data_IF_173211518890
#
_entry.id   IF_173211518890
#
_cell.length_a   1.000
_cell.length_b   1.000
_cell.length_c   1.000
_cell.angle_alpha   90.00
_cell.angle_beta   90.00
_cell.angle_gamma   90.00
#
_symmetry.space_group_name_H-M   'P 1'
#
loop_
_entity.id
_entity.type
_entity.pdbx_description
1 polymer ?
#
# COMPACT_ATOMS: atom_id res chain seq x y z
N UNK A 1 8.96 -17.92 -23.71
CA UNK A 1 8.78 -16.45 -22.86
C UNK A 1 7.62 -16.45 -22.00
N UNK A 2 7.53 -15.74 -20.67
CA UNK A 2 6.49 -16.41 -19.99
C UNK A 2 5.25 -14.84 -20.44
N UNK A 3 3.98 -14.84 -20.38
CA UNK A 3 3.64 -14.01 -20.93
C UNK A 3 1.80 -14.04 -19.88
N UNK A 4 1.88 -12.68 -19.93
CA UNK A 4 0.67 -12.48 -18.92
C UNK A 4 -0.77 -12.08 -19.49
N UNK A 5 -1.40 -12.41 -19.61
CA UNK A 5 -2.49 -12.08 -20.32
C UNK A 5 -3.56 -11.37 -20.07
N UNK A 6 -4.23 -9.97 -20.64
CA UNK A 6 -5.27 -9.94 -19.70
C UNK A 6 -6.56 -10.99 -18.97
N UNK A 7 -6.98 -10.31 -18.24
CA UNK A 7 -8.35 -11.19 -17.70
C UNK A 7 -9.56 -10.47 -18.15
N UNK A 8 -10.43 -10.56 -18.86
CA UNK A 8 -11.99 -10.02 -19.00
C UNK A 8 -13.43 -10.72 -18.58
N UNK A 9 -12.98 -10.90 -17.50
CA UNK A 9 -14.38 -11.03 -16.59
C UNK A 9 -13.64 -12.82 -16.02
N UNK A 10 -12.50 -12.84 -15.71
CA UNK A 10 -11.54 -13.74 -15.49
C UNK A 10 -10.70 -14.48 -16.60
N UNK A 11 -11.89 -14.13 -18.22
CA UNK A 11 -11.33 -15.24 -18.74
C UNK A 11 -10.12 -14.76 -19.63
N UNK A 12 -9.01 -15.51 -19.58
CA UNK A 12 -7.71 -14.86 -20.38
C UNK A 12 -7.88 -14.24 -21.90
N UNK A 13 -7.12 -13.47 -22.23
CA UNK A 13 -7.20 -12.87 -23.08
C UNK A 13 -5.73 -12.04 -23.98
N UNK A 14 -5.31 -12.76 -25.02
CA UNK A 14 -3.99 -12.11 -25.52
C UNK A 14 -4.04 -11.21 -26.60
N UNK A 15 -3.61 -9.69 -26.31
CA UNK A 15 -3.91 -8.71 -27.20
C UNK A 15 -2.72 -9.34 -27.96
N UNK A 16 -2.99 -8.40 -29.00
CA UNK A 16 -1.50 -7.66 -30.28
C UNK A 16 -0.54 -7.24 -29.59
N UNK A 17 -1.25 -6.26 -28.65
CA UNK A 17 -0.48 -4.87 -28.12
C UNK A 17 0.28 -5.32 -27.12
N UNK A 18 1.51 -5.21 -26.50
CA UNK A 18 2.05 -5.96 -25.87
C UNK A 18 3.17 -5.42 -24.89
N UNK A 19 3.38 -5.33 -23.59
CA UNK A 19 4.49 -4.45 -22.63
C UNK A 19 5.70 -5.64 -22.56
N UNK A 20 6.96 -5.49 -22.49
CA UNK A 20 7.70 -5.88 -22.43
C UNK A 20 8.44 -5.73 -21.05
N UNK A 21 8.58 -6.31 -20.05
CA UNK A 21 8.86 -5.79 -18.77
C UNK A 21 10.65 -6.63 -18.91
N UNK A 22 11.20 -5.98 -18.37
CA UNK A 22 12.81 -5.99 -17.91
C UNK A 22 13.16 -6.45 -16.74
N UNK A 23 14.27 -7.46 -16.40
CA UNK A 23 14.78 -7.88 -15.57
C UNK A 23 15.38 -6.88 -15.25
N UNK A 24 15.41 -7.02 -14.04
CA UNK A 24 16.08 -5.31 -12.81
C UNK A 24 17.29 -5.47 -13.10
N UNK A 25 18.15 -6.44 -13.21
CA UNK A 25 19.48 -6.55 -13.49
C UNK A 25 20.14 -6.35 -14.52
N UNK A 26 19.85 -7.42 -15.46
CA UNK A 26 20.16 -7.84 -16.78
C UNK A 26 19.59 -6.95 -17.74
N UNK A 27 18.47 -6.44 -17.59
CA UNK A 27 17.70 -5.69 -18.41
C UNK A 27 17.22 -6.47 -19.97
N UNK A 28 17.67 -7.43 -19.99
CA UNK A 28 16.23 -8.48 -21.01
C UNK A 28 15.40 -8.36 -20.56
N UNK A 29 14.64 -8.67 -21.66
CA UNK A 29 12.93 -8.78 -21.52
C UNK A 29 12.82 -10.03 -20.52
N UNK A 30 12.07 -9.96 -19.51
CA UNK A 30 11.64 -11.12 -18.72
C UNK A 30 10.27 -11.68 -19.07
N UNK A 31 9.40 -10.34 -19.19
CA UNK A 31 8.49 -11.18 -19.33
C UNK A 31 8.08 -10.09 -20.52
N UNK A 32 6.35 -11.01 -21.36
CA UNK A 32 5.77 -9.84 -22.05
C UNK A 32 3.72 -9.78 -21.29
N UNK A 33 3.31 -8.88 -21.41
CA UNK A 33 2.22 -8.60 -21.11
C UNK A 33 1.37 -7.92 -21.47
N UNK A 34 -0.04 -8.59 -22.42
CA UNK A 34 -1.04 -7.95 -22.88
C UNK A 34 -1.47 -7.06 -22.44
N UNK A 35 -1.97 -6.01 -23.21
CA UNK A 35 -2.05 -4.32 -23.04
C UNK A 35 -3.81 -4.40 -23.55
N UNK A 36 -4.37 -3.77 -22.81
CA UNK A 36 -6.15 -3.27 -23.13
C UNK A 36 -5.70 -1.92 -23.56
N UNK A 37 -6.55 -1.80 -24.47
CA UNK A 37 -7.02 -0.42 -25.01
C UNK A 37 -8.33 0.53 -24.34
N UNK A 38 -8.27 1.52 -24.08
CA UNK A 38 -9.50 2.10 -23.78
C UNK A 38 -11.17 1.84 -24.37
N UNK A 39 -10.31 1.63 -25.36
CA UNK A 39 -11.71 1.09 -26.18
C UNK A 39 -12.21 -0.33 -25.85
N UNK A 40 -11.56 -1.69 -25.61
CA UNK A 40 -11.74 -3.07 -24.94
C UNK A 40 -12.36 -2.71 -23.63
N UNK A 41 -11.14 -1.54 -22.77
CA UNK A 41 -11.91 -1.60 -21.13
C UNK A 41 -13.46 -1.04 -20.99
N UNK A 42 -14.16 -0.19 -21.85
CA UNK A 42 -15.00 0.53 -21.73
C UNK A 42 -16.05 -0.26 -22.67
N UNK A 43 -15.95 -1.29 -23.82
CA UNK A 43 -17.16 -2.17 -24.25
C UNK A 43 -17.05 -2.97 -23.08
N UNK A 44 -16.20 -3.35 -22.48
CA UNK A 44 -15.91 -4.88 -21.25
C UNK A 44 -17.20 -4.47 -19.55
N UNK A 45 -17.21 -2.89 -19.95
CA UNK A 45 -17.54 -2.44 -18.16
C UNK A 45 -18.98 -2.29 -18.50
N UNK A 46 -19.50 -2.19 -19.98
CA UNK A 46 -20.84 -2.08 -19.80
C UNK A 46 -21.88 -3.35 -19.18
N UNK A 47 -21.53 -4.28 -18.82
CA UNK A 47 -21.96 -5.23 -18.51
C UNK A 47 -21.47 -5.21 -16.98
N UNK A 48 -21.17 -4.66 -16.20
CA UNK A 48 -20.81 -4.86 -14.82
C UNK A 48 -21.57 -4.99 -13.63
N UNK A 49 -23.13 -5.27 -14.21
CA UNK A 49 -24.37 -5.88 -13.30
C UNK A 49 -24.24 -7.35 -13.55
N UNK A 50 -23.81 -7.99 -14.40
CA UNK A 50 -23.81 -9.23 -14.62
C UNK A 50 -22.94 -9.87 -13.58
N UNK A 51 -21.62 -9.43 -13.33
CA UNK A 51 -20.51 -9.93 -12.41
C UNK A 51 -21.34 -9.86 -10.98
N UNK A 52 -21.54 -8.24 -10.81
CA UNK A 52 -21.94 -8.47 -9.12
C UNK A 52 -23.52 -9.13 -8.70
N UNK A 53 -24.33 -9.30 -9.64
CA UNK A 53 -24.97 -10.35 -9.65
C UNK A 53 -24.53 -12.11 -9.26
N UNK A 54 -23.36 -12.52 -9.88
CA UNK A 54 -22.73 -13.24 -9.58
C UNK A 54 -22.67 -13.41 -8.24
N UNK A 55 -21.57 -12.20 -7.50
CA UNK A 55 -21.08 -12.33 -6.42
C UNK A 55 -22.19 -12.30 -5.00
N UNK A 56 -23.25 -11.20 -5.22
CA UNK A 56 -24.61 -11.66 -4.83
C UNK A 56 -25.71 -12.93 -4.22
N UNK A 57 -25.56 -13.60 -5.07
CA UNK A 57 -25.50 -14.88 -5.03
C UNK A 57 -25.11 -15.52 -3.68
N UNK A 58 -23.69 -15.69 -3.28
CA UNK A 58 -22.96 -16.00 -2.00
C UNK A 58 -23.46 -15.41 -1.04
N UNK A 59 -23.60 -15.57 0.55
CA UNK A 59 -23.61 -14.81 1.60
C UNK A 59 -22.50 -14.29 2.07
N UNK A 60 -22.58 -13.34 2.58
CA UNK A 60 -20.97 -12.74 3.19
C UNK A 60 -20.10 -13.97 3.44
N UNK A 61 -20.77 -14.54 4.38
CA UNK A 61 -19.86 -15.31 5.08
C UNK A 61 -19.76 -16.54 4.30
N UNK A 62 -20.12 -16.96 2.72
CA UNK A 62 -19.80 -18.10 2.12
C UNK A 62 -18.31 -17.17 1.81
N UNK A 63 -18.19 -15.75 0.78
CA UNK A 63 -17.25 -15.09 0.69
C UNK A 63 -16.04 -15.03 1.56
N UNK A 64 -16.48 -14.61 2.60
CA UNK A 64 -15.13 -15.17 3.63
C UNK A 64 -14.98 -16.18 3.81
N UNK A 65 -15.47 -17.72 3.67
CA UNK A 65 -14.52 -18.75 3.86
C UNK A 65 -14.27 -19.28 2.34
N UNK A 66 -14.35 -18.43 1.21
CA UNK A 66 -13.53 -18.74 0.27
C UNK A 66 -12.37 -17.98 0.05
N UNK A 67 -12.46 -16.86 0.66
CA UNK A 67 -11.20 -16.32 0.75
C UNK A 67 -9.70 -16.37 2.09
N UNK A 68 -10.56 -17.54 3.05
CA UNK A 68 -9.86 -17.99 4.01
C UNK A 68 -9.24 -19.29 3.14
N UNK A 69 -9.66 -19.75 2.19
CA UNK A 69 -9.13 -20.90 1.52
C UNK A 69 -8.51 -20.33 0.54
N UNK A 70 -8.63 -19.07 -0.11
CA UNK A 70 -7.61 -18.54 -1.17
C UNK A 70 -6.21 -18.11 -0.44
N UNK A 71 -6.47 -17.50 0.79
CA UNK A 71 -4.97 -17.30 1.92
C UNK A 71 -4.11 -18.71 1.51
N UNK A 72 -4.35 -19.75 1.81
CA UNK A 72 -3.66 -20.99 1.93
C UNK A 72 -3.32 -20.99 0.34
N UNK A 73 -4.39 -20.73 -0.78
CA UNK A 73 -4.30 -21.44 -1.93
C UNK A 73 -2.88 -20.22 -2.82
N UNK A 74 -3.20 -18.59 -2.41
CA UNK A 74 -1.82 -17.40 -2.40
C UNK A 74 -0.64 -18.33 -1.97
N UNK A 75 -0.39 -18.89 -0.76
CA UNK A 75 0.61 -18.73 0.12
C UNK A 75 1.58 -20.28 -0.56
N UNK A 76 0.80 -20.99 -1.17
CA UNK A 76 1.25 -22.46 -1.12
C UNK A 76 1.13 -22.99 -2.45
N UNK A 77 -0.05 -22.84 -3.39
CA UNK A 77 -0.58 -23.72 -4.46
C UNK A 77 -0.14 -23.10 -5.80
N UNK A 78 0.37 -24.39 -6.52
CA UNK A 78 0.50 -23.57 -8.36
C UNK A 78 -0.55 -22.95 -8.55
N UNK A 79 -0.88 -21.60 -9.18
CA UNK A 79 -1.88 -21.28 -9.96
C UNK A 79 -1.69 -20.80 -11.63
N UNK A 80 -2.36 -20.65 -12.01
CA UNK A 80 -2.32 -20.13 -13.15
C UNK A 80 -1.65 -18.95 -13.49
N UNK A 81 -0.68 -18.62 -14.66
CA UNK A 81 -0.08 -17.74 -14.99
C UNK A 81 -0.26 -17.58 -16.52
N UNK A 82 -1.12 -16.84 -17.48
CA UNK A 82 -0.84 -17.02 -18.82
C UNK A 82 -1.55 -18.30 -19.31
N UNK A 83 -0.60 -19.29 -19.88
CA UNK A 83 -0.89 -20.41 -20.01
C UNK A 83 0.01 -21.19 -19.77
N UNK A 84 1.35 -20.78 -18.74
CA UNK A 84 2.07 -21.38 -17.75
C UNK A 84 1.30 -21.61 -16.11
N UNK A 85 2.21 -22.74 -15.11
CA UNK A 85 1.82 -22.24 -14.01
C UNK A 85 2.61 -22.12 -13.58
N UNK A 86 2.66 -21.43 -11.98
CA UNK A 86 3.59 -20.40 -11.15
C UNK A 86 3.54 -21.04 -9.84
N UNK A 87 4.50 -21.74 -9.12
CA UNK A 87 4.14 -21.94 -8.11
C UNK A 87 4.64 -20.46 -6.98
N UNK A 88 4.68 -21.07 -5.70
CA UNK A 88 4.44 -19.75 -4.66
C UNK A 88 5.98 -19.38 -5.00
N UNK A 89 6.92 -20.26 -5.00
CA UNK A 89 8.52 -19.97 -5.33
C UNK A 89 8.74 -19.12 -6.81
N UNK A 90 8.34 -19.29 -7.93
CA UNK A 90 8.16 -18.95 -8.94
C UNK A 90 7.62 -17.68 -9.14
N UNK A 91 6.26 -17.15 -8.49
CA UNK A 91 6.29 -15.78 -8.05
C UNK A 91 6.98 -15.04 -7.07
N UNK A 92 7.29 -15.27 -5.78
CA UNK A 92 8.77 -14.50 -5.63
C UNK A 92 9.94 -14.15 -6.54
N UNK A 93 10.27 -15.34 -7.16
CA UNK A 93 11.01 -15.37 -8.49
C UNK A 93 10.94 -14.14 -8.71
N UNK A 94 10.10 -14.38 -10.16
CA UNK A 94 9.63 -13.31 -11.00
C UNK A 94 9.57 -12.02 -10.41
N UNK A 95 8.40 -11.69 -9.31
CA UNK A 95 8.19 -10.13 -8.35
C UNK A 95 9.25 -9.94 -8.32
N UNK A 96 10.43 -10.17 -7.65
CA UNK A 96 11.91 -10.17 -7.77
C UNK A 96 12.35 -9.49 -8.91
N UNK A 97 12.29 -10.75 -10.21
CA UNK A 97 12.95 -9.85 -11.15
C UNK A 97 12.59 -8.89 -11.43
N UNK A 98 11.00 -8.10 -11.94
CA UNK A 98 10.92 -6.97 -12.47
C UNK A 98 10.99 -6.13 -11.33
N UNK A 99 10.78 -6.36 -10.39
CA UNK A 99 11.13 -5.49 -8.92
C UNK A 99 11.98 -4.43 -8.68
N UNK A 100 12.97 -5.54 -7.99
CA UNK A 100 14.16 -5.91 -7.35
C UNK A 100 13.87 -5.90 -6.08
N UNK A 101 12.53 -6.48 -5.93
CA UNK A 101 12.49 -6.43 -4.37
C UNK A 101 13.04 -7.79 -3.45
N UNK A 102 13.85 -7.99 -2.87
CA UNK A 102 14.49 -9.16 -2.11
C UNK A 102 13.52 -10.15 -1.69
N UNK A 103 13.89 -11.48 -2.00
CA UNK A 103 12.56 -12.84 -1.90
C UNK A 103 12.20 -12.48 -0.36
N UNK A 104 13.12 -11.97 0.67
CA UNK A 104 12.83 -12.47 1.74
C UNK A 104 11.51 -11.62 2.11
N UNK A 105 11.68 -10.13 1.51
CA UNK A 105 10.62 -9.22 1.61
C UNK A 105 9.19 -9.37 0.68
N UNK A 106 9.39 -9.87 -0.29
CA UNK A 106 8.55 -10.56 -1.36
C UNK A 106 7.64 -11.45 -0.13
N UNK A 107 8.46 -12.78 0.71
CA UNK A 107 7.68 -13.70 1.27
C UNK A 107 6.62 -12.87 2.34
N UNK A 108 7.46 -11.74 3.03
CA UNK A 108 6.78 -11.02 4.04
C UNK A 108 5.37 -10.31 3.59
N UNK A 109 5.03 -9.58 2.38
CA UNK A 109 4.24 -9.16 1.68
C UNK A 109 3.23 -10.08 1.42
N UNK A 110 3.86 -11.38 0.85
CA UNK A 110 2.84 -12.45 0.61
C UNK A 110 2.24 -12.58 1.88
N UNK A 111 2.66 -12.64 2.93
CA UNK A 111 2.32 -13.08 4.42
C UNK A 111 1.44 -12.43 5.02
N UNK A 112 1.76 -11.01 4.69
CA UNK A 112 0.43 -9.74 4.48
C UNK A 112 -1.07 -9.90 3.76
N UNK A 113 -0.25 -10.35 2.63
CA UNK A 113 -1.91 -10.37 1.53
C UNK A 113 -2.84 -11.16 1.75
N UNK A 114 -1.88 -13.18 2.12
CA UNK A 114 -2.76 -13.93 2.92
C UNK A 114 -3.58 -13.81 3.96
N UNK A 115 -2.83 -12.96 5.00
CA UNK A 115 -3.33 -12.42 6.53
C UNK A 115 -4.37 -11.55 6.25
N UNK A 116 -4.54 -10.71 5.44
CA UNK A 116 -6.02 -10.16 5.14
C UNK A 116 -7.04 -10.89 4.50
N UNK A 117 -6.32 -11.87 3.87
CA UNK A 117 -7.73 -13.15 3.29
C UNK A 117 -7.91 -14.21 4.53
N UNK A 118 -7.64 -14.72 5.17
CA UNK A 118 -7.17 -15.30 6.27
C UNK A 118 -8.67 -15.04 7.49
N UNK A 119 -7.71 -13.20 7.83
CA UNK A 119 -8.65 -12.08 8.49
C UNK A 119 -9.96 -11.60 8.21
N UNK A 120 -10.57 -11.70 7.05
CA UNK A 120 -11.45 -11.31 6.32
C UNK A 120 -12.56 -11.00 7.48
N UNK A 121 -12.83 -11.68 8.39
CA UNK A 121 -14.35 -11.58 9.30
C UNK A 121 -13.93 -10.23 9.79
N UNK A 122 -12.56 -10.18 10.77
CA UNK A 122 -12.05 -9.05 11.62
C UNK A 122 -11.88 -8.09 10.65
N UNK A 123 -11.77 -8.22 9.59
CA UNK A 123 -11.35 -6.90 8.79
C UNK A 123 -12.89 -6.20 8.38
N UNK A 124 -13.57 -7.05 8.36
CA UNK A 124 -15.03 -6.71 7.74
C UNK A 124 -15.94 -6.15 9.13
N UNK A 125 -15.44 -6.78 10.05
CA UNK A 125 -15.79 -6.30 11.85
C UNK A 125 -15.51 -4.28 11.95
N UNK A 126 -14.28 -4.49 11.69
CA UNK A 126 -13.54 -3.10 11.68
C UNK A 126 -13.98 -2.18 10.88
N UNK A 127 -14.04 -2.61 9.54
CA UNK A 127 -14.79 -1.49 8.51
C UNK A 127 -16.21 -1.17 8.83
N UNK A 128 -17.11 -2.10 9.13
CA UNK A 128 -18.22 -1.99 9.22
C UNK A 128 -18.73 -1.54 10.41
N UNK A 129 -17.91 -1.54 11.67
CA UNK A 129 -18.29 -1.29 13.23
C UNK A 129 -19.01 -2.54 13.87
N UNK A 130 -18.71 -3.31 13.10
CA UNK A 130 -19.25 -4.34 14.22
C UNK A 130 -20.83 -4.63 14.14
N UNK A 131 -21.20 -3.91 12.81
CA UNK A 131 -22.62 -4.48 11.83
C UNK A 131 -22.78 -6.36 11.91
N UNK A 132 -23.68 -6.22 11.85
CA UNK A 132 -23.74 -8.17 11.64
C UNK A 132 -24.45 -7.54 9.81
N UNK A 133 -22.75 -8.57 9.41
CA UNK A 133 -22.81 -9.17 8.10
C UNK A 133 -24.14 -9.93 7.69
N UNK A 134 -24.74 -9.82 7.72
CA UNK A 134 -26.06 -10.52 7.19
C UNK A 134 -26.92 -9.07 6.78
N UNK A 135 -26.64 -8.01 6.85
CA UNK A 135 -27.14 -6.60 6.36
C UNK A 135 -26.63 -6.70 5.09
N UNK A 136 -25.64 -7.23 4.99
CA UNK A 136 -24.65 -7.29 3.35
C UNK A 136 -25.53 -8.30 2.50
N UNK A 137 -26.66 -9.34 2.95
CA UNK A 137 -26.89 -10.51 2.35
C UNK A 137 -28.49 -9.66 2.02
N UNK A 138 -28.84 -9.23 2.95
CA UNK A 138 -30.65 -8.58 2.92
C UNK A 138 -30.67 -7.22 2.48
N UNK A 139 -29.39 -6.52 2.64
CA UNK A 139 -29.59 -4.90 2.47
C UNK A 139 -30.21 -4.23 3.37
N UNK A 140 -30.60 -4.86 4.09
CA UNK A 140 -31.08 -4.00 5.58
C UNK A 140 -31.57 -4.99 7.29
N UNK A 141 -31.18 -5.04 7.83
CA UNK A 141 -31.18 -5.46 9.46
C UNK A 141 -31.59 -4.42 10.54
N UNK A 142 -31.14 -4.97 11.49
CA UNK A 142 -31.03 -4.50 13.26
C UNK A 142 -29.64 -4.05 13.21
N UNK A 143 -29.37 -2.74 14.24
CA UNK A 143 -28.12 -2.74 14.93
C UNK A 143 -28.25 -2.36 16.04
N UNK A 144 -27.90 -2.12 17.05
CA UNK A 144 -28.78 -1.48 18.22
C UNK A 144 -30.04 -1.53 18.68
N UNK A 145 -30.63 -2.28 18.11
CA UNK A 145 -32.10 -2.52 17.76
C UNK A 145 -32.90 -0.90 17.06
N UNK A 146 -32.06 -0.65 16.32
CA UNK A 146 -32.34 0.14 15.33
C UNK A 146 -32.15 -0.53 13.48
N UNK A 147 -33.42 0.00 12.94
CA UNK A 147 -33.84 -0.69 11.72
C UNK A 147 -32.37 0.13 10.46
N UNK A 148 -31.66 -0.68 10.39
CA UNK A 148 -30.74 -0.30 9.43
C UNK A 148 -30.70 -0.27 8.24
N UNK A 149 -30.53 -0.14 6.86
CA UNK A 149 -30.55 -0.63 5.59
C UNK A 149 -29.36 0.04 4.90
N UNK A 150 -28.59 -0.87 4.04
CA UNK A 150 -27.42 -0.53 2.96
C UNK A 150 -27.73 -0.87 1.52
N UNK A 151 -27.20 -0.12 0.85
CA UNK A 151 -26.65 -0.60 -0.85
C UNK A 151 -25.59 -0.09 -1.53
N UNK A 152 -24.89 -0.79 -2.56
CA UNK A 152 -23.84 -0.65 -2.88
C UNK A 152 -24.01 0.93 -3.51
N UNK A 153 -23.22 1.59 -3.88
CA UNK A 153 -22.83 2.86 -4.38
C UNK A 153 -21.99 2.26 -5.86
N UNK A 154 -21.37 1.24 -6.22
CA UNK A 154 -21.08 0.71 -7.15
C UNK A 154 -21.55 -0.57 -7.96
N UNK A 155 -21.31 -0.79 -8.99
CA UNK A 155 -21.39 -2.08 -9.78
C UNK A 155 -19.89 -2.84 -9.76
N UNK A 156 -19.03 -2.43 -9.69
CA UNK A 156 -17.43 -2.51 -9.23
C UNK A 156 -16.67 -1.53 -8.71
N UNK A 157 -15.48 -1.82 -8.38
CA UNK A 157 -14.21 -1.14 -8.41
C UNK A 157 -13.17 -0.98 -8.82
N UNK A 158 -12.68 0.18 -9.35
CA UNK A 158 -11.90 -0.07 -10.32
C UNK A 158 -10.69 0.70 -9.47
N UNK A 159 -9.47 0.14 -9.29
CA UNK A 159 -8.32 -0.62 -8.79
C UNK A 159 -6.84 0.30 -9.63
N UNK A 160 -6.48 1.34 -9.72
CA UNK A 160 -4.99 1.61 -10.72
C UNK A 160 -3.98 1.28 -9.38
N UNK A 161 -3.11 1.04 -9.85
CA UNK A 161 -2.19 -0.07 -8.52
C UNK A 161 -1.02 0.15 -8.58
N UNK A 162 0.07 0.48 -8.50
CA UNK A 162 1.26 0.97 -7.79
C UNK A 162 2.41 0.13 -8.26
N UNK A 163 3.68 -0.22 -8.69
CA UNK A 163 4.85 -1.06 -8.56
C UNK A 163 5.49 -1.28 -7.23
N UNK A 164 5.35 -0.49 -6.39
CA UNK A 164 6.52 0.12 -5.27
C UNK A 164 6.27 -0.82 -4.02
N UNK A 165 5.40 -1.41 -3.59
CA UNK A 165 5.20 -2.14 -3.06
C UNK A 165 3.72 -3.19 -2.87
N UNK A 166 3.94 -4.86 -2.72
CA UNK A 166 2.74 -5.65 -2.81
C UNK A 166 1.78 -5.72 -2.18
N UNK A 167 2.24 -5.34 -0.61
CA UNK A 167 1.58 -4.77 0.84
C UNK A 167 -0.04 -4.35 0.51
N UNK A 168 -0.46 -2.89 -0.62
CA UNK A 168 -1.47 -2.78 -0.77
C UNK A 168 -2.34 -3.10 -1.52
N UNK A 169 -2.13 -4.48 -1.81
CA UNK A 169 -3.00 -5.45 -2.19
C UNK A 169 -4.09 -5.89 -1.27
N UNK A 170 -3.77 -5.76 0.50
CA UNK A 170 -4.96 -5.68 1.12
C UNK A 170 -5.83 -5.08 1.31
N UNK A 171 -6.02 -3.84 0.81
CA UNK A 171 -6.53 -2.77 0.97
C UNK A 171 -8.05 -2.92 -0.23
N UNK A 172 -7.72 -3.32 -1.14
CA UNK A 172 -8.87 -3.93 -2.23
C UNK A 172 -9.34 -5.31 -2.16
N UNK A 173 -8.97 -6.18 -1.54
CA UNK A 173 -9.29 -7.62 -1.24
C UNK A 173 -10.12 -7.61 -0.64
N UNK A 174 -11.06 -7.04 0.10
CA UNK A 174 -12.08 -6.80 1.61
C UNK A 174 -13.47 -6.56 0.03
N UNK A 175 -13.06 -6.00 -0.55
CA UNK A 175 -14.57 -5.60 -2.09
C UNK A 175 -15.35 -7.05 -1.98
N UNK A 176 -14.43 -8.03 -2.43
CA UNK A 176 -14.86 -9.30 -3.14
C UNK A 176 -15.69 -9.92 -1.78
N UNK A 177 -15.52 -9.87 -0.51
CA UNK A 177 -16.45 -10.35 0.42
C UNK A 177 -17.59 -9.21 1.09
N UNK A 178 -17.76 -8.01 0.21
CA UNK A 178 -18.65 -6.90 0.34
C UNK A 178 -19.38 -6.91 -1.12
N UNK A 179 -19.35 -8.07 -1.81
CA UNK A 179 -20.14 -8.08 -2.84
C UNK A 179 -20.02 -6.96 -4.25
N UNK A 180 -18.63 -6.86 -4.73
CA UNK A 180 -18.05 -5.82 -5.29
C UNK A 180 -17.04 -6.24 -5.84
N UNK A 181 -17.44 -6.56 -7.70
CA UNK A 181 -16.11 -6.93 -8.69
C UNK A 181 -15.49 -6.13 -8.59
N UNK A 182 -14.23 -6.54 -8.70
CA UNK A 182 -12.90 -5.65 -9.20
C UNK A 182 -12.44 -5.64 -10.80
N UNK A 183 -12.23 -4.32 -11.02
CA UNK A 183 -11.41 -3.95 -12.07
C UNK A 183 -9.62 -3.73 -11.81
N UNK A 184 -9.19 -4.39 -11.93
CA UNK A 184 -7.71 -4.17 -11.43
C UNK A 184 -6.54 -3.72 -12.70
N UNK A 185 -6.31 -2.65 -12.41
CA UNK A 185 -5.09 -2.04 -13.66
C UNK A 185 -3.65 -1.96 -12.74
N UNK A 186 -2.75 -3.48 -13.18
CA UNK A 186 -1.71 -3.82 -12.56
C UNK A 186 -0.72 -2.29 -12.50
N UNK A 187 0.42 -2.47 -11.38
CA UNK A 187 1.16 -1.77 -11.87
C UNK A 187 2.57 -2.28 -12.75
N UNK A 188 3.03 -1.07 -13.64
CA UNK A 188 4.01 -1.40 -14.73
C UNK A 188 5.32 -2.54 -14.29
N UNK A 189 5.65 -2.88 -13.21
CA UNK A 189 7.15 -3.79 -13.32
C UNK A 189 6.34 -4.27 -11.99
N UNK A 190 4.75 -4.44 -11.41
CA UNK A 190 4.46 -5.74 -10.46
C UNK A 190 3.09 -6.05 -11.11
N UNK A 191 3.36 -6.83 -11.94
CA UNK A 191 2.05 -7.55 -12.44
C UNK A 191 1.53 -8.42 -11.84
N UNK A 192 2.18 -8.94 -11.21
CA UNK A 192 2.19 -10.72 -10.62
C UNK A 192 0.75 -10.72 -9.20
N UNK A 193 1.23 -10.06 -8.71
CA UNK A 193 0.22 -10.07 -7.29
C UNK A 193 -0.97 -9.98 -7.55
N UNK A 194 -1.27 -9.13 -8.24
CA UNK A 194 -3.25 -9.07 -8.20
C UNK A 194 -3.31 -10.05 -9.12
N UNK A 195 -2.88 -10.53 -10.24
CA UNK A 195 -3.29 -11.71 -11.16
C UNK A 195 -3.17 -13.02 -10.33
N UNK A 196 -2.00 -13.85 -9.25
CA UNK A 196 -1.86 -14.49 -8.68
C UNK A 196 -3.55 -14.40 -7.44
N UNK A 197 -3.35 -13.12 -6.84
CA UNK A 197 -4.60 -13.05 -5.88
C UNK A 197 -5.65 -13.39 -6.23
N UNK A 198 -6.10 -12.79 -7.85
CA UNK A 198 -7.51 -13.37 -8.28
C UNK A 198 -7.34 -14.87 -8.80
N UNK A 199 -6.20 -14.87 -8.87
CA UNK A 199 -6.42 -16.57 -9.62
C UNK A 199 -6.28 -17.60 -8.41
N UNK A 200 -5.72 -18.00 -6.82
CA UNK A 200 -6.25 -17.95 -5.96
C UNK A 200 -7.69 -17.56 -5.06
N UNK A 201 -8.25 -16.76 -5.34
CA UNK A 201 -9.85 -16.56 -5.18
C UNK A 201 -10.39 -17.18 -6.43
N UNK A 202 -10.04 -17.54 -7.37
CA UNK A 202 -10.66 -18.23 -8.45
C UNK A 202 -10.91 -19.71 -8.14
N UNK A 203 -9.47 -19.91 -7.59
CA UNK A 203 -9.44 -21.67 -7.15
C UNK A 203 -10.94 -21.71 -6.08
N UNK A 204 -11.10 -20.71 -4.88
CA UNK A 204 -11.25 -21.03 -3.33
C UNK A 204 -12.65 -21.21 -3.66
N UNK A 205 -13.38 -20.53 -5.30
CA UNK A 205 -14.59 -20.98 -5.68
C UNK A 205 -14.98 -19.27 -5.92
N UNK A 206 -14.73 -18.69 -5.70
CA UNK A 206 -15.10 -17.01 -6.05
C UNK A 206 -15.50 -17.19 -7.72
N UNK A 207 -16.76 -16.57 -7.91
CA UNK A 207 -16.73 -16.58 -9.06
C UNK A 207 -15.99 -15.50 -10.28
N UNK A 208 -15.58 -16.74 -11.15
CA UNK A 208 -14.10 -15.79 -11.89
C UNK A 208 -14.41 -14.40 -12.83
N UNK A 209 -15.93 -14.28 -13.53
CA UNK A 209 -16.41 -13.04 -13.71
C UNK A 209 -16.12 -11.58 -12.43
N UNK A 210 -15.86 -12.30 -11.09
CA UNK A 210 -15.74 -10.52 -10.24
C UNK A 210 -14.10 -10.26 -10.58
N UNK A 211 -13.42 -10.53 -11.50
CA UNK A 211 -12.21 -10.09 -11.55
C UNK A 211 -11.87 -9.61 -13.37
N UNK A 212 -11.89 -8.72 -13.65
CA UNK A 212 -11.09 -8.13 -14.80
C UNK A 212 -10.02 -7.63 -14.28
N UNK A 213 -8.78 -7.86 -15.08
CA UNK A 213 -7.89 -7.30 -14.54
C UNK A 213 -6.72 -6.88 -16.31
N UNK A 214 -6.37 -5.37 -16.07
CA UNK A 214 -6.44 -4.70 -17.44
C UNK A 214 -5.18 -4.07 -17.21
N UNK A 215 -3.81 -4.47 -17.61
CA UNK A 215 -2.63 -3.92 -17.92
C UNK A 215 -2.99 -3.27 -18.74
N UNK A 216 -2.76 -1.54 -19.35
CA UNK A 216 -2.89 -0.71 -19.70
C UNK A 216 -2.21 -0.05 -19.76
N UNK A 217 -2.34 1.35 -20.36
CA UNK A 217 -1.57 2.79 -20.33
C UNK A 217 -2.51 4.00 -19.53
N UNK A 218 -2.05 4.96 -19.55
CA UNK A 218 -2.74 6.02 -18.98
C UNK A 218 -4.38 6.21 -19.58
N UNK A 219 -4.35 6.20 -20.69
CA UNK A 219 -6.08 6.73 -21.41
C UNK A 219 -6.64 5.42 -21.12
N UNK A 220 -6.34 4.05 -20.66
CA UNK A 220 -6.91 2.54 -20.12
C UNK A 220 -6.93 3.01 -18.96
N UNK A 221 -6.47 3.24 -17.98
CA UNK A 221 -6.03 3.58 -16.51
C UNK A 221 -7.47 4.78 -16.24
N UNK A 222 -7.60 6.10 -17.01
CA UNK A 222 -8.75 6.49 -17.07
C UNK A 222 -10.07 6.55 -17.66
N UNK A 223 -10.35 4.84 -18.51
CA UNK A 223 -11.30 4.54 -18.98
C UNK A 223 -11.99 3.81 -17.52
N UNK A 224 -11.14 2.83 -16.98
CA UNK A 224 -11.52 2.51 -15.71
C UNK A 224 -12.18 3.33 -14.82
N UNK A 225 -11.10 4.60 -14.36
CA UNK A 225 -12.14 5.10 -13.48
C UNK A 225 -12.90 5.94 -13.50
N UNK A 226 -13.13 6.43 -15.09
CA UNK A 226 -14.67 6.93 -15.60
C UNK A 226 -15.94 6.09 -15.32
N UNK A 227 -14.91 5.13 -15.97
CA UNK A 227 -16.40 3.88 -15.83
C UNK A 227 -17.01 2.84 -14.51
N UNK A 228 -16.18 3.19 -13.64
CA UNK A 228 -16.41 2.42 -12.10
C UNK A 228 -17.15 3.29 -11.47
N UNK A 229 -17.96 2.87 -11.03
CA UNK A 229 -18.75 3.87 -10.28
C UNK A 229 -17.84 4.57 -8.63
N UNK A 230 -16.78 3.71 -8.75
CA UNK A 230 -15.93 4.08 -7.47
C UNK A 230 -14.89 3.27 -7.92
N UNK A 231 -13.50 4.16 -7.32
CA UNK A 231 -12.25 3.81 -7.70
C UNK A 231 -11.40 4.06 -6.79
N UNK A 232 -10.61 3.31 -6.58
CA UNK A 232 -9.10 3.21 -5.38
C UNK A 232 -7.68 3.58 -6.67
N UNK A 233 -7.16 4.81 -5.96
CA UNK A 233 -6.10 5.04 -6.98
C UNK A 233 -4.51 5.37 -6.24
N UNK A 234 -3.44 4.34 -6.73
CA UNK A 234 -2.12 4.53 -5.75
C UNK A 234 -1.44 5.51 -6.87
N UNK A 235 -0.84 6.32 -6.31
CA UNK A 235 0.60 7.61 -7.14
C UNK A 235 1.12 8.63 -6.43
N UNK A 236 1.93 9.42 -6.93
CA UNK A 236 2.37 10.29 -6.18
C UNK A 236 1.13 11.18 -5.97
N UNK A 237 1.70 12.41 -5.22
CA UNK A 237 0.67 13.36 -4.70
C UNK A 237 0.89 14.11 -6.10
N UNK A 238 1.35 14.51 -7.00
CA UNK A 238 1.68 15.08 -8.30
C UNK A 238 0.16 14.67 -9.36
N UNK A 239 0.48 13.45 -9.06
CA UNK A 239 -0.58 12.81 -9.86
C UNK A 239 -1.77 12.30 -8.99
N UNK A 240 -1.67 11.84 -7.90
CA UNK A 240 -3.33 12.12 -7.38
C UNK A 240 -4.13 13.13 -7.03
N UNK A 241 -3.20 14.22 -7.18
CA UNK A 241 -3.70 15.58 -6.99
C UNK A 241 -4.43 15.96 -7.99
N UNK A 242 -4.48 15.51 -9.52
CA UNK A 242 -5.47 15.69 -10.61
C UNK A 242 -6.88 15.35 -10.23
N UNK A 243 -7.26 14.66 -9.55
CA UNK A 243 -8.20 13.51 -9.12
C UNK A 243 -9.13 13.96 -7.60
N UNK A 244 -7.91 15.14 -6.88
CA UNK A 244 -8.48 15.30 -5.68
C UNK A 244 -10.45 15.79 -5.06
N UNK A 245 -10.79 16.52 -6.44
CA UNK A 245 -12.28 16.72 -6.30
C UNK A 245 -13.26 15.78 -6.95
N UNK A 246 -12.48 14.20 -7.10
CA UNK A 246 -13.49 13.62 -7.54
C UNK A 246 -13.73 12.63 -6.65
N UNK A 247 -15.05 12.54 -5.77
CA UNK A 247 -15.43 12.47 -4.66
C UNK A 247 -15.82 10.50 -4.91
N UNK A 248 -15.47 10.17 -6.19
CA UNK A 248 -15.89 8.52 -6.32
C UNK A 248 -14.52 7.91 -6.47
N UNK A 249 -13.21 8.47 -6.18
CA UNK A 249 -12.22 7.84 -5.95
C UNK A 249 -11.71 8.13 -4.67
N UNK A 250 -10.94 6.71 -4.32
CA UNK A 250 -10.12 7.28 -2.89
C UNK A 250 -8.48 7.00 -3.31
N UNK A 251 -8.04 8.34 -3.11
CA UNK A 251 -6.90 8.33 -3.66
C UNK A 251 -5.63 8.13 -2.71
N UNK A 252 -4.37 7.08 -2.82
CA UNK A 252 -3.67 6.91 -1.74
C UNK A 252 -2.34 7.38 -2.72
N UNK A 253 -1.82 8.30 -1.84
CA UNK A 253 -0.81 9.51 -2.55
C UNK A 253 0.52 9.24 -1.64
N UNK A 254 1.33 10.40 -1.42
CA UNK A 254 2.03 10.03 -0.37
C UNK A 254 1.80 10.45 0.98
N UNK A 255 2.16 8.76 2.24
CA UNK A 255 2.17 8.93 3.25
C UNK A 255 2.30 10.12 4.22
N UNK A 256 3.58 10.29 4.69
CA UNK A 256 4.09 11.30 4.98
C UNK A 256 4.10 10.72 6.73
N UNK A 257 4.02 9.58 6.93
CA UNK A 257 4.24 9.03 7.86
C UNK A 257 4.99 9.39 9.02
N UNK A 258 5.22 9.06 10.29
CA UNK A 258 5.65 9.71 11.23
C UNK A 258 5.97 9.09 12.89
N UNK A 259 6.78 9.19 13.27
CA UNK A 259 7.40 8.66 14.92
C UNK A 259 7.86 10.36 15.31
N UNK A 260 6.41 10.23 16.64
CA UNK A 260 6.44 11.58 17.40
C UNK A 260 7.10 11.06 18.44
N UNK A 261 7.52 11.57 19.05
CA UNK A 261 8.33 11.40 20.35
C UNK A 261 7.58 12.49 21.23
N UNK A 262 6.87 12.66 22.35
CA UNK A 262 6.22 13.78 23.18
C UNK A 262 7.53 14.11 24.13
N UNK A 263 7.75 15.48 24.38
CA UNK A 263 8.20 16.26 25.19
C UNK A 263 8.56 15.27 27.06
N UNK A 264 7.18 14.88 27.12
CA UNK A 264 7.37 13.93 28.09
C UNK A 264 8.38 12.44 28.76
N UNK A 265 8.60 12.20 27.37
CA UNK A 265 8.84 11.00 27.18
C UNK A 265 10.68 11.13 26.34
N UNK A 266 11.00 12.49 25.94
CA UNK A 266 12.07 12.93 24.84
C UNK A 266 13.65 12.20 25.65
N UNK A 267 13.66 12.77 26.69
CA UNK A 267 15.12 12.28 27.25
C UNK A 267 15.04 10.57 27.30
N UNK A 268 14.24 9.85 27.10
CA UNK A 268 13.82 8.31 27.18
C UNK A 268 13.88 7.97 25.74
N UNK A 269 14.79 8.80 25.02
CA UNK A 269 14.53 8.23 23.46
C UNK A 269 15.11 7.33 22.98
N UNK A 270 16.63 6.54 23.68
CA UNK A 270 17.08 5.42 23.62
C UNK A 270 15.89 4.24 23.26
N UNK A 271 15.06 3.92 24.45
CA UNK A 271 14.44 2.99 24.47
C UNK A 271 13.46 2.59 23.58
N UNK A 272 13.54 3.94 22.56
CA UNK A 272 12.63 3.43 21.09
C UNK A 272 13.06 3.45 20.01
N UNK A 273 14.54 3.43 19.85
CA UNK A 273 15.43 3.27 19.06
C UNK A 273 14.97 2.05 17.88
N UNK A 274 14.38 1.35 18.43
CA UNK A 274 14.39 -0.23 17.54
C UNK A 274 12.60 0.23 16.96
N UNK A 275 12.08 0.86 17.58
CA UNK A 275 10.65 0.96 16.65
C UNK A 275 10.86 2.17 15.45
N UNK A 276 11.46 3.60 15.95
CA UNK A 276 12.07 4.01 15.17
C UNK A 276 12.32 3.50 13.41
N UNK A 277 13.65 2.54 14.08
CA UNK A 277 14.37 1.76 12.97
C UNK A 277 13.40 1.11 12.31
N UNK A 278 12.90 0.38 12.52
CA UNK A 278 11.56 -0.56 11.87
C UNK A 278 10.62 0.12 11.45
N UNK A 279 10.08 1.06 11.68
CA UNK A 279 9.07 2.17 11.53
C UNK A 279 9.87 2.91 9.85
N UNK A 280 11.12 3.29 9.95
CA UNK A 280 11.96 3.56 9.22
C UNK A 280 11.85 2.07 7.68
N UNK A 281 13.19 1.15 8.14
CA UNK A 281 13.69 0.28 7.31
C UNK A 281 12.85 -0.87 6.85
N UNK A 282 11.35 -1.17 7.66
CA UNK A 282 10.35 -2.29 7.41
C UNK A 282 10.03 -2.39 5.40
N UNK A 283 9.97 -3.60 4.80
CA UNK A 283 9.60 -3.74 3.18
C UNK A 283 10.49 -2.71 2.65
N UNK A 284 11.43 -2.42 2.83
CA UNK A 284 12.90 -1.85 2.56
C UNK A 284 12.49 -0.11 2.22
N UNK A 285 11.75 0.04 3.37
CA UNK A 285 11.41 1.85 3.37
C UNK A 285 10.47 2.36 2.10
N UNK A 286 10.06 1.07 1.52
CA UNK A 286 8.98 1.53 -0.09
C UNK A 286 7.20 1.49 0.38
N UNK A 287 6.79 1.26 1.47
CA UNK A 287 5.55 1.53 1.63
C UNK A 287 5.31 3.30 2.35
N UNK A 288 4.34 3.63 1.92
CA UNK A 288 3.75 5.00 2.15
C UNK A 288 3.23 4.83 3.56
N UNK A 289 3.37 3.54 4.68
CA UNK A 289 3.28 4.15 5.59
C UNK A 289 4.63 4.02 6.70
N UNK A 290 5.99 3.83 6.14
CA UNK A 290 7.18 3.55 6.56
C UNK A 290 6.85 4.95 6.99
N UNK A 291 7.91 5.08 8.10
CA UNK A 291 8.26 6.70 8.76
C UNK A 291 8.91 7.43 7.79
N UNK A 292 9.13 8.08 7.18
CA UNK A 292 9.88 9.39 6.68
C UNK A 292 9.77 10.04 7.63
N UNK A 293 9.59 10.44 8.58
CA UNK A 293 10.27 11.08 9.97
C UNK A 293 9.60 11.06 11.12
N UNK A 294 10.91 11.78 11.81
CA UNK A 294 10.78 11.27 13.39
C UNK A 294 10.55 12.69 14.14
N UNK A 295 10.02 13.51 14.56
CA UNK A 295 9.39 14.71 15.25
C UNK A 295 9.89 14.55 16.40
N UNK A 296 9.80 15.32 16.75
CA UNK A 296 11.19 15.67 18.92
C UNK A 296 10.88 16.65 19.16
N UNK A 297 10.90 16.67 20.42
CA UNK A 297 11.16 18.12 21.00
C UNK A 297 12.31 18.59 21.32
N UNK A 298 13.29 17.75 21.70
CA UNK A 298 14.64 17.86 21.85
C UNK A 298 15.28 16.54 21.46
N UNK A 299 16.60 16.83 21.32
CA UNK A 299 18.04 15.45 21.32
C UNK A 299 17.92 15.12 19.83
N UNK A 300 16.90 15.95 18.89
CA UNK A 300 16.98 15.55 17.41
C UNK A 300 18.09 15.11 16.61
N UNK A 301 19.54 16.10 17.05
CA UNK A 301 20.70 15.60 16.67
C UNK A 301 21.30 14.48 17.38
N UNK A 302 21.22 13.66 18.31
CA UNK A 302 21.34 12.09 19.00
C UNK A 302 20.41 11.27 18.27
N UNK A 303 19.34 11.57 18.31
CA UNK A 303 18.95 10.71 17.91
C UNK A 303 19.11 10.52 16.54
N UNK A 304 18.94 11.33 15.80
CA UNK A 304 19.44 11.52 13.92
C UNK A 304 20.85 10.52 13.67
N UNK A 305 21.46 10.84 14.65
CA UNK A 305 23.35 9.97 14.60
C UNK A 305 23.24 8.65 15.23
N UNK A 306 22.53 8.35 16.30
CA UNK A 306 21.88 6.76 16.76
C UNK A 306 21.48 6.07 15.37
N UNK A 307 20.27 6.53 14.73
CA UNK A 307 19.64 6.27 13.52
C UNK A 307 20.59 6.15 12.38
N UNK A 308 21.41 7.19 12.02
CA UNK A 308 22.40 6.78 11.18
C UNK A 308 23.46 5.52 11.45
N UNK A 309 23.78 5.72 12.09
CA UNK A 309 24.74 4.38 12.59
C UNK A 309 24.25 3.26 12.80
N UNK A 310 22.42 2.78 13.14
CA UNK A 310 21.71 1.52 13.30
C UNK A 310 21.49 1.01 11.84
N UNK A 311 21.32 2.41 10.81
CA UNK A 311 21.06 1.88 9.41
C UNK A 311 22.03 1.55 8.40
N UNK A 312 23.45 1.87 8.79
CA UNK A 312 24.56 1.70 8.07
C UNK A 312 24.76 0.28 7.78
N UNK A 313 24.32 -0.59 8.95
CA UNK A 313 24.39 -2.15 8.65
C UNK A 313 23.78 -2.34 7.07
N UNK A 314 22.18 -1.75 6.89
CA UNK A 314 21.69 -1.84 5.76
C UNK A 314 22.65 -1.59 4.82
N UNK A 315 22.68 -2.61 3.83
CA UNK A 315 24.11 -2.50 2.59
C UNK A 315 22.96 -3.31 1.29
N UNK A 316 23.72 -3.28 0.12
CA UNK A 316 23.17 -3.87 -0.77
C UNK A 316 23.53 -5.92 -0.52
N UNK A 317 22.55 -6.60 -0.99
CA UNK A 317 23.00 -7.74 -0.59
C UNK A 317 22.19 -8.78 -2.36
N UNK A 318 22.47 -9.52 -2.17
CA UNK A 318 21.68 -10.38 -3.52
C UNK A 318 20.81 -10.88 -3.18
N UNK A 319 19.47 -10.73 -3.82
CA UNK A 319 17.93 -10.39 -3.57
C UNK A 319 17.59 -12.00 -3.27
N UNK A 320 18.33 -12.79 -3.21
CA UNK A 320 18.26 -14.25 -2.63
C UNK A 320 18.70 -14.71 -0.96
N UNK A 321 19.60 -13.49 -0.47
CA UNK A 321 20.05 -13.33 0.83
C UNK A 321 18.74 -13.65 2.01
N UNK A 322 18.25 -13.97 2.99
CA UNK A 322 17.76 -13.98 3.50
C UNK A 322 17.90 -12.61 4.35
N UNK A 323 19.35 -12.28 4.62
CA UNK A 323 18.86 -10.68 5.16
C UNK A 323 19.16 -9.65 4.50
N UNK A 324 18.45 -10.08 2.91
CA UNK A 324 18.33 -8.58 2.12
C UNK A 324 17.22 -7.67 2.72
N UNK A 325 17.45 -6.60 3.01
CA UNK A 325 16.42 -5.40 3.47
C UNK A 325 16.47 -4.32 2.30
N UNK A 326 17.34 -4.51 1.85
CA UNK A 326 17.18 -3.11 0.82
C UNK A 326 16.82 -3.95 -0.57
N UNK A 327 16.37 -3.07 -1.43
CA UNK A 327 15.98 -3.03 -2.83
C UNK A 327 16.39 -1.92 -3.66
N UNK A 328 17.06 -2.70 -5.07
CA UNK A 328 17.54 -1.59 -6.11
C UNK A 328 16.35 -0.73 -6.43
N UNK A 329 16.33 0.30 -7.65
CA UNK A 329 15.21 1.40 -8.05
C UNK A 329 15.50 0.34 -9.73
N UNK A 330 14.27 -0.68 -9.70
CA UNK A 330 14.29 -1.24 -11.39
C UNK A 330 14.37 -0.18 -12.53
N UNK A 331 14.17 1.36 -12.22
CA UNK A 331 14.63 2.19 -12.94
C UNK A 331 15.57 2.87 -12.11
N UNK A 332 17.02 3.41 -12.82
CA UNK A 332 18.24 3.85 -12.26
C UNK A 332 17.69 5.13 -12.29
N UNK A 333 16.95 5.96 -13.00
CA UNK A 333 17.03 7.71 -13.12
C UNK A 333 16.31 8.14 -12.17
N UNK A 334 15.39 7.44 -12.11
CA UNK A 334 14.39 7.62 -10.28
C UNK A 334 15.25 7.54 -9.05
N UNK A 335 16.24 6.88 -8.75
CA UNK A 335 17.02 6.60 -8.20
C UNK A 335 17.86 7.69 -7.95
N UNK A 336 18.67 8.58 -8.97
CA UNK A 336 19.03 9.57 -9.49
C UNK A 336 18.29 10.82 -9.57
N UNK A 337 17.62 11.01 -9.30
CA UNK A 337 16.36 11.80 -9.35
C UNK A 337 16.01 12.69 -7.93
N UNK A 338 16.02 10.54 -7.12
CA UNK A 338 15.12 11.03 -5.55
C UNK A 338 17.03 11.55 -4.67
N UNK A 339 18.26 11.10 -5.07
CA UNK A 339 19.26 11.70 -4.42
C UNK A 339 19.47 13.00 -5.10
N UNK A 340 19.11 13.77 -5.87
CA UNK A 340 19.13 14.71 -6.73
C UNK A 340 18.63 15.91 -5.86
N UNK A 341 17.19 15.43 -5.41
CA UNK A 341 16.29 16.11 -4.67
C UNK A 341 16.45 16.06 -3.36
N UNK A 342 17.73 15.41 -2.60
CA UNK A 342 18.16 14.81 -1.54
C UNK A 342 18.93 16.39 -1.15
N UNK A 343 19.86 16.35 -2.15
CA UNK A 343 21.02 17.08 -2.30
C UNK A 343 20.83 18.56 -2.81
N UNK A 344 19.65 18.76 -3.00
CA UNK A 344 19.33 20.41 -3.27
C UNK A 344 18.81 20.48 -2.14
N UNK A 345 18.28 19.71 -0.76
CA UNK A 345 17.75 20.42 -0.07
C UNK A 345 18.72 20.91 0.70
N UNK A 346 19.35 19.19 1.41
CA UNK A 346 21.04 19.44 1.89
C UNK A 346 22.17 20.29 1.35
N UNK A 347 22.08 21.65 0.25
CA UNK A 347 22.58 22.55 0.09
C UNK A 347 22.00 23.89 1.14
N UNK A 348 20.59 23.71 1.21
CA UNK A 348 19.96 24.97 2.21
C UNK A 348 20.29 24.56 3.69
N UNK A 349 20.09 25.76 4.36
CA UNK A 349 20.80 25.88 5.88
C UNK A 349 19.78 25.19 6.55
N UNK A 350 20.60 24.46 7.50
CA UNK A 350 19.45 23.78 8.43
C UNK A 350 19.42 22.45 8.62
N UNK A 351 20.03 21.49 7.22
CA UNK A 351 19.70 20.09 7.30
C UNK A 351 20.95 19.58 7.27
N UNK A 352 21.22 18.50 7.98
CA UNK A 352 22.47 17.38 7.90
C UNK A 352 22.72 16.26 7.52
N UNK A 353 23.12 15.44 6.60
CA UNK A 353 22.72 13.92 6.20
C UNK A 353 23.84 13.85 7.38
N UNK A 354 23.63 12.71 8.50
CA UNK A 354 24.31 12.40 9.29
C UNK A 354 24.23 10.81 8.86
N UNK A 355 23.57 9.95 8.19
CA UNK A 355 24.54 9.21 7.30
C UNK A 355 26.20 9.02 6.38
N UNK A 356 26.15 9.99 5.89
CA UNK A 356 27.39 10.03 4.92
C UNK A 356 28.20 9.59 5.73
N UNK A 357 28.79 9.91 6.86
CA UNK A 357 30.05 9.83 7.19
C UNK A 357 30.29 7.82 7.85
N UNK A 358 29.06 7.52 7.31
CA UNK A 358 28.86 5.95 7.38
C UNK A 358 29.30 5.31 6.21
N UNK A 359 28.19 5.59 5.27
CA UNK A 359 27.97 5.17 4.26
C UNK A 359 28.84 5.64 3.31
N UNK A 360 29.09 6.97 3.00
CA UNK A 360 30.00 7.33 1.67
C UNK A 360 28.81 7.89 0.99
N UNK A 361 29.01 7.43 -0.49
CA UNK A 361 27.42 7.92 -1.30
C UNK A 361 26.50 7.64 -1.09
N UNK A 362 25.57 8.17 -1.27
CA UNK A 362 24.23 7.31 -1.00
C UNK A 362 23.73 6.90 -2.36
N UNK A 363 23.42 7.25 -3.51
CA UNK A 363 23.18 6.45 -4.57
C UNK A 363 24.90 5.90 -4.73
N UNK A 364 24.34 4.16 -5.10
CA UNK A 364 25.29 3.36 -5.03
C UNK A 364 24.96 2.30 -6.27
N UNK A 365 25.81 1.64 -7.48
CA UNK A 365 26.06 0.61 -7.94
C UNK A 365 26.56 -0.92 -7.78
N UNK A 366 25.51 -1.45 -7.45
CA UNK A 366 26.11 -2.87 -6.91
C UNK A 366 25.49 -4.13 -7.98
N UNK A 367 26.21 -4.89 -8.35
CA UNK A 367 26.26 -6.31 -9.25
C UNK A 367 24.97 -5.54 -10.59
N UNK A 368 25.68 -4.51 -11.07
CA UNK A 368 25.03 -3.97 -12.28
C UNK A 368 23.39 -3.29 -11.92
N UNK A 369 23.38 -3.50 -10.24
CA UNK A 369 21.74 -2.41 -9.98
C UNK A 369 22.24 -1.60 -8.98
N UNK A 370 21.32 -0.43 -8.99
CA UNK A 370 21.09 1.31 -8.60
C UNK A 370 20.66 1.12 -7.27
N UNK A 371 20.74 1.40 -6.43
CA UNK A 371 20.42 1.39 -4.80
C UNK A 371 20.60 2.99 -4.71
N UNK A 372 19.92 3.08 -3.67
CA UNK A 372 20.24 4.71 -2.49
C UNK A 372 20.23 3.80 -1.05
N UNK A 373 21.50 3.76 -0.80
CA UNK A 373 21.82 3.74 0.64
C UNK A 373 20.87 4.54 1.79
N UNK A 374 20.48 3.72 3.58
CA UNK A 374 19.53 4.02 4.16
C UNK A 374 20.63 5.68 4.47
N UNK A 375 19.46 6.66 4.50
CA UNK A 375 19.89 8.34 5.08
C UNK A 375 18.70 8.99 5.92
N UNK A 376 19.96 9.13 6.77
CA UNK A 376 18.72 10.05 7.97
C UNK A 376 19.40 11.34 7.93
N UNK A 377 18.43 12.54 7.83
CA UNK A 377 18.61 13.80 7.68
C UNK A 377 18.48 14.76 9.45
N UNK A 378 19.35 15.16 9.58
CA UNK A 378 18.66 16.19 10.58
C UNK A 378 18.11 17.62 10.40
N UNK A 379 17.31 17.88 11.10
CA UNK A 379 16.77 19.05 10.87
C UNK A 379 16.42 20.14 11.40
N UNK A 380 16.70 21.71 11.71
CA UNK A 380 16.76 22.27 12.31
C UNK A 380 15.28 22.96 12.78
N UNK A 381 14.02 22.53 11.63
CA UNK A 381 12.87 23.57 11.43
C UNK A 381 12.25 22.48 10.76
N UNK A 382 11.13 22.42 11.04
CA UNK A 382 9.66 22.05 10.18
C UNK A 382 9.62 22.55 9.05
N UNK A 383 9.95 23.84 8.77
CA UNK A 383 9.45 24.55 7.61
C UNK A 383 10.57 23.80 6.32
N UNK A 384 11.77 23.25 6.74
CA UNK A 384 12.86 23.21 5.73
C UNK A 384 12.21 21.74 5.01
N UNK A 385 12.82 22.27 3.59
CA UNK A 385 11.78 21.18 2.03
C UNK A 385 12.40 19.75 2.65
N UNK A 386 13.01 19.77 3.40
CA UNK A 386 13.69 18.23 3.85
C UNK A 386 12.44 17.65 4.71
N UNK A 387 12.38 18.66 5.91
CA UNK A 387 11.28 18.06 7.18
C UNK A 387 10.37 17.26 6.77
N UNK A 388 9.23 17.45 5.66
CA UNK A 388 8.11 16.45 5.74
C UNK A 388 8.53 16.67 3.93
N UNK A 389 9.31 15.27 3.93
CA UNK A 389 9.42 14.30 2.31
C UNK A 389 9.60 13.01 2.86
N UNK A 390 8.74 12.25 1.84
CA UNK A 390 8.76 10.65 1.59
C UNK A 390 9.56 10.27 0.68
N UNK A 391 10.34 9.12 0.38
CA UNK A 391 11.36 8.64 -0.53
C UNK A 391 10.73 7.04 -0.31
N UNK A 392 10.71 6.18 -1.51
CA UNK A 392 11.15 5.02 -1.58
C UNK A 392 12.25 3.65 -1.34
N UNK A 393 12.71 4.40 -0.48
CA UNK A 393 14.15 3.77 0.25
C UNK A 393 13.72 4.25 1.22
N UNK A 394 14.59 3.54 2.57
CA UNK A 394 15.02 4.12 4.42
C UNK A 394 15.71 5.34 4.11
N UNK A 395 14.89 6.68 4.32
CA UNK A 395 14.99 7.55 4.03
C UNK A 395 14.10 7.99 5.54
N UNK A 396 14.75 8.80 6.21
CA UNK A 396 13.97 9.95 7.51
C UNK A 396 14.74 11.19 7.51
N UNK A 397 13.81 12.23 7.86
CA UNK A 397 14.36 13.50 8.65
C UNK A 397 14.41 13.59 10.05
N UNK A 398 15.06 13.62 11.26
CA UNK A 398 14.76 14.02 12.06
C UNK A 398 14.46 15.44 12.39
N UNK A 399 13.67 15.84 12.99
CA UNK A 399 12.97 16.87 13.29
C UNK A 399 12.61 17.42 14.26
N UNK A 400 13.33 18.64 15.09
CA UNK A 400 13.04 19.28 16.08
C UNK A 400 11.79 20.96 16.03
N UNK A 401 10.85 20.35 17.16
CA UNK A 401 9.63 20.81 17.08
C UNK A 401 9.44 21.61 18.09
N UNK A 402 8.84 22.39 18.75
CA UNK A 402 8.77 23.30 20.08
C UNK A 402 7.61 22.29 20.41
N UNK A 403 7.37 22.11 21.72
CA UNK A 403 6.05 21.13 21.95
C UNK A 403 4.77 21.34 21.73
N UNK A 404 4.79 22.87 22.09
CA UNK A 404 3.37 23.67 21.36
C UNK A 404 3.09 23.90 20.35
N UNK A 405 3.97 23.30 19.23
CA UNK A 405 3.35 23.53 17.69
C UNK A 405 3.44 21.99 17.30
N UNK A 406 4.64 21.15 17.73
CA UNK A 406 4.41 19.59 17.40
C UNK A 406 2.99 19.42 16.33
N UNK A 407 1.60 19.65 17.12
CA UNK A 407 0.48 19.05 17.03
C UNK A 407 0.13 19.45 15.31
N UNK A 408 0.50 20.74 15.28
CA UNK A 408 -0.18 21.46 14.06
C UNK A 408 1.21 22.04 13.58
N UNK A 409 2.37 21.08 13.23
CA UNK A 409 3.44 21.44 12.51
C UNK A 409 3.44 19.97 11.36
N UNK A 410 2.87 19.04 11.91
CA UNK A 410 2.99 17.38 12.06
C UNK A 410 2.35 17.30 10.27
N UNK A 411 1.31 18.30 10.18
CA UNK A 411 0.76 18.30 8.49
C UNK A 411 -0.77 16.57 8.38
N UNK A 412 -0.43 16.79 7.12
CA UNK A 412 -0.84 15.58 6.61
C UNK A 412 0.05 14.45 6.68
N UNK A 413 -0.66 13.12 7.19
CA UNK A 413 0.23 12.15 8.22
C UNK A 413 -0.76 10.83 7.82
N UNK A 414 -0.24 9.72 6.89
CA UNK A 414 -1.15 8.41 6.75
C UNK A 414 -0.57 7.68 7.88
N UNK A 415 0.06 7.66 8.98
CA UNK A 415 0.36 7.06 10.06
C UNK A 415 1.20 8.12 10.69
N UNK A 416 0.85 8.01 12.09
CA UNK A 416 1.74 9.09 13.30
C UNK A 416 1.51 7.39 14.50
N UNK A 417 2.38 7.45 14.98
CA UNK A 417 3.00 6.84 15.84
C UNK A 417 3.59 7.79 17.41
N UNK A 418 2.70 8.01 17.90
CA UNK A 418 3.16 9.03 18.85
C UNK A 418 3.41 8.45 20.53
N UNK A 419 4.21 8.06 20.91
CA UNK A 419 5.09 7.90 21.83
C UNK A 419 5.08 9.32 23.12
N UNK A 420 4.24 9.12 23.65
CA UNK A 420 3.86 10.05 24.73
C UNK A 420 2.84 9.33 25.84
N UNK A 421 2.92 9.88 27.33
CA UNK A 421 1.84 10.08 27.95
C UNK A 421 0.99 10.75 28.52
N UNK A 422 1.70 12.37 27.51
CA UNK A 422 0.71 13.37 27.48
C UNK A 422 -0.27 13.30 27.16
N UNK A 423 -1.60 13.52 27.95
CA UNK A 423 -2.94 13.42 27.50
C UNK A 423 -3.34 14.61 26.79
N UNK A 424 -2.55 15.54 27.08
CA UNK A 424 -3.04 16.80 26.13
C UNK A 424 -2.58 16.74 24.25
N UNK A 425 -1.73 16.26 24.35
CA UNK A 425 -0.88 15.85 23.17
C UNK A 425 -1.87 14.38 22.42
N UNK A 426 -1.95 13.55 22.77
CA UNK A 426 -2.67 12.47 22.48
C UNK A 426 -4.55 13.15 22.40
N UNK A 427 -4.74 13.54 23.36
CA UNK A 427 -6.09 14.35 22.85
C UNK A 427 -6.03 14.85 21.58
N UNK A 428 -4.83 16.17 21.58
CA UNK A 428 -5.27 16.89 20.17
C UNK A 428 -4.66 16.38 18.33
N UNK A 429 -3.86 15.16 18.69
CA UNK A 429 -3.77 13.91 18.08
C UNK A 429 -5.36 13.46 17.41
N UNK A 430 -5.72 12.41 18.76
CA UNK A 430 -7.00 12.20 18.53
C UNK A 430 -8.40 12.85 17.57
N UNK A 431 -8.04 14.05 17.61
CA UNK A 431 -9.14 14.81 17.18
C UNK A 431 -8.32 16.17 16.04
N UNK A 432 -7.08 15.40 15.80
CA UNK A 432 -6.45 15.95 14.16
C UNK A 432 -7.29 15.42 13.13
N UNK A 433 -7.57 16.19 12.08
CA UNK A 433 -8.40 16.31 10.75
C UNK A 433 -7.23 15.25 9.72
N UNK A 434 -5.72 15.55 9.80
CA UNK A 434 -4.82 15.56 9.52
C UNK A 434 -3.71 14.36 9.62
N UNK A 435 -4.32 13.14 10.88
CA UNK A 435 -4.11 11.74 10.73
C UNK A 435 -4.95 10.78 10.82
N UNK A 436 -4.55 10.03 9.79
CA UNK A 436 -5.82 8.70 9.52
C UNK A 436 -5.62 7.69 10.06
N UNK A 437 -4.19 7.56 10.92
CA UNK A 437 -4.43 6.31 11.43
C UNK A 437 -3.20 6.81 12.95
N UNK A 438 -3.84 6.84 13.77
CA UNK A 438 -3.25 7.09 14.97
C UNK A 438 -2.40 5.67 16.13
N UNK A 439 -1.56 5.70 16.08
CA UNK A 439 -1.05 4.40 17.21
C UNK A 439 -0.53 5.68 18.23
N UNK A 440 -0.68 4.95 19.53
CA UNK A 440 -0.45 5.69 20.77
C UNK A 440 0.34 4.79 21.54
N UNK A 441 1.53 5.43 21.99
CA UNK A 441 2.65 4.30 22.34
C UNK A 441 3.64 3.74 21.42
N UNK A 442 4.51 3.05 21.71
CA UNK A 442 5.85 2.65 20.91
C UNK A 442 5.47 1.23 19.93
N UNK A 443 4.66 1.58 19.28
CA UNK A 443 3.81 0.82 18.10
C UNK A 443 4.44 1.42 16.43
N UNK A 444 5.42 0.63 15.93
CA UNK A 444 6.10 0.57 14.83
C UNK A 444 4.64 0.82 14.07
N UNK A 445 4.82 1.60 12.88
CA UNK A 445 4.29 2.51 12.03
C UNK A 445 3.87 1.84 10.96
N UNK A 446 4.17 0.51 11.02
CA UNK A 446 4.33 -1.17 10.38
C UNK A 446 3.75 -1.88 10.69
N UNK A 447 2.67 -1.49 11.79
CA UNK A 447 1.88 -2.53 12.30
C UNK A 447 0.60 -2.05 11.93
N UNK A 448 -0.07 -3.34 11.73
CA UNK A 448 -1.47 -4.07 11.41
C UNK A 448 -2.36 -4.29 12.49
N UNK A 449 -2.97 -3.86 13.11
CA UNK A 449 -4.62 -4.41 13.53
C UNK A 449 -5.73 -4.82 12.00
N UNK A 450 -6.27 -5.91 12.12
CA UNK A 450 -7.04 -6.58 11.35
C UNK A 450 -8.37 -5.53 11.65
N UNK A 451 -9.19 -5.72 12.66
CA UNK A 451 -10.15 -5.04 13.14
C UNK A 451 -10.07 -3.20 13.03
N UNK A 452 -9.10 -2.57 12.72
CA UNK A 452 -8.98 -1.38 12.18
C UNK A 452 -8.75 -0.85 10.60
N UNK A 453 -9.05 0.10 10.28
CA UNK A 453 -9.07 0.38 8.58
C UNK A 453 -7.92 0.98 8.89
N UNK A 454 -7.06 0.13 7.60
CA UNK A 454 -5.84 0.82 7.13
C UNK A 454 -5.90 1.95 6.61
N UNK A 455 -6.39 2.74 5.86
CA UNK A 455 -6.34 3.96 5.09
C UNK A 455 -7.61 4.23 4.82
N UNK A 456 -8.23 4.67 5.07
CA UNK A 456 -9.75 5.28 4.83
C UNK A 456 -11.06 4.15 5.19
N UNK A 457 -12.31 4.16 4.84
CA UNK A 457 -12.72 2.88 5.19
C UNK A 457 -13.36 2.42 4.08
N UNK A 458 -13.18 1.33 3.50
CA UNK A 458 -13.88 0.62 1.88
C UNK A 458 -15.29 0.47 2.26
N UNK A 459 -15.87 -0.03 3.05
CA UNK A 459 -17.29 -0.23 3.26
C UNK A 459 -18.24 1.14 3.29
N UNK A 460 -17.41 2.11 3.39
CA UNK A 460 -17.79 3.98 3.84
C UNK A 460 -17.91 4.41 2.26
N UNK A 461 -16.70 3.88 1.63
CA UNK A 461 -16.92 3.90 -0.07
C UNK A 461 -17.23 3.46 -1.17
N UNK A 462 -17.81 1.79 -0.79
CA UNK A 462 -18.44 0.84 -1.59
C UNK A 462 -19.99 1.29 -1.22
N UNK A 463 -20.43 1.29 0.07
CA UNK A 463 -22.06 1.30 0.46
C UNK A 463 -22.20 2.54 1.34
N UNK A 464 -24.00 3.27 1.07
CA UNK A 464 -24.10 4.62 1.47
C UNK A 464 -25.13 3.64 2.71
N UNK A 465 -25.83 4.16 3.44
CA UNK A 465 -26.44 4.09 4.17
C UNK A 465 -28.06 4.63 3.83
N UNK A 466 -29.16 4.20 3.93
CA UNK A 466 -30.77 4.80 3.46
C UNK A 466 -31.54 4.77 4.63
N UNK A 467 -32.69 5.26 4.53
CA UNK A 467 -33.89 5.90 5.36
C UNK A 467 -34.36 4.76 5.16
N UNK A 468 -34.73 3.72 6.10
CA UNK A 468 -35.44 2.04 6.04
C UNK A 468 -36.45 2.18 7.12
N UNK A 469 -37.73 2.13 6.68
CA UNK A 469 -39.16 1.90 7.65
C UNK A 469 -39.62 0.78 6.87
N UNK A 470 -40.07 -0.33 8.23
CA UNK A 470 -41.00 -1.34 7.71
C UNK A 470 -42.27 -1.05 8.84
N UNK A 471 -43.57 -1.32 7.88
CA UNK A 471 -44.72 -1.40 9.12
C UNK A 471 -44.50 -3.08 9.08
N UNK A 472 -45.14 -2.62 10.50
CA UNK A 472 -45.60 -3.90 11.47
C UNK A 472 -46.23 -5.05 10.71
#
# INVERSE_FOLDING_TARGET
MLHIPILRKGNPYKSIDVARVPHFKTRETFVEISQANAGLIRRDLLDQESSRELLAAFTTEQLIAMLKRAADYFMTDTLPVGDEMQTAEDYVRQLSATTGMPHALVRKNMSKISGVMAEMGSVLAGLTRGLDLKILDAGFGSHEGHAVSFFPRTQSLGVILPSNSPGVHSLWVPAIAMKIPLVLKPGASEPWSPYRIAQAMIKAGVPKEAFSYYPTDHGGSGAILQNCGRGMFFGDSSTVGKYANDSRLELHGTGYSKVVIGDDLADDWEKYLDVMVASITENGGRSCINASGVWVTRHGREIAAALAERLAQIVPRDSEDPQALLAPFANADVAKRISAIVDSGLRESGATDLSEKHRGARLVEWEGATYLLPTIVHVESHDHPLANREFLFPFASVVEVAPEELPEALGPSLVVTAITNDQKLINKLVTSPHVDRLNIGPIPTMKIAWDQPHEGNLFEHLYARRAFQRAA
#
